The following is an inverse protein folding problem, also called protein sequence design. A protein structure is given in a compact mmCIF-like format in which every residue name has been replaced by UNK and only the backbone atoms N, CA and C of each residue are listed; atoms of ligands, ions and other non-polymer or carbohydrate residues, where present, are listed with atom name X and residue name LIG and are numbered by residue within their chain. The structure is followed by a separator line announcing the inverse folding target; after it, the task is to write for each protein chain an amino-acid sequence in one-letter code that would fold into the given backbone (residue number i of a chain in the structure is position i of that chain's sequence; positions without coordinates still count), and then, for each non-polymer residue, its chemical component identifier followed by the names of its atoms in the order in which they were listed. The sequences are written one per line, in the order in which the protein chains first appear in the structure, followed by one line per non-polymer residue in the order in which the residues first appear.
data_IF_484614369526
#
_entry.id   IF_484614369526
#
_cell.length_a   1.000
_cell.length_b   1.000
_cell.length_c   1.000
_cell.angle_alpha   90.00
_cell.angle_beta   90.00
_cell.angle_gamma   90.00
#
_symmetry.space_group_name_H-M   'P 1'
#
loop_
_entity.id
_entity.type
_entity.pdbx_description
1 polymer ?
#
# COMPACT_ATOMS: atom_id res chain seq x y z
N UNK A 1 -29.39 28.05 -13.83
CA UNK A 1 -27.68 28.50 -13.12
C UNK A 1 -27.73 27.11 -12.91
N UNK A 2 -26.49 26.40 -13.44
CA UNK A 2 -26.01 24.70 -12.85
C UNK A 2 -24.97 25.13 -12.69
N UNK A 3 -24.76 24.58 -10.81
CA UNK A 3 -23.71 24.77 -9.82
C UNK A 3 -22.70 23.82 -10.04
N UNK A 4 -22.07 23.97 -10.79
CA UNK A 4 -20.71 22.73 -11.52
C UNK A 4 -20.00 22.40 -9.78
N UNK A 5 -19.96 21.59 -9.48
CA UNK A 5 -19.29 21.09 -8.57
C UNK A 5 -18.56 20.16 -9.15
N UNK A 6 -17.30 20.52 -10.03
CA UNK A 6 -16.02 20.00 -10.24
C UNK A 6 -15.26 19.79 -9.02
N UNK A 7 -15.84 18.28 -8.40
CA UNK A 7 -14.55 17.78 -7.57
C UNK A 7 -13.56 17.01 -8.81
N UNK A 8 -12.60 17.21 -9.24
CA UNK A 8 -11.82 17.04 -10.03
C UNK A 8 -11.10 16.20 -9.74
N UNK A 9 -11.35 15.02 -10.18
CA UNK A 9 -10.83 13.91 -9.75
C UNK A 9 -8.90 13.79 -9.65
N UNK A 10 -8.56 14.28 -8.29
CA UNK A 10 -7.02 14.88 -8.50
C UNK A 10 -6.18 13.38 -8.93
N UNK A 11 -4.83 13.81 -10.16
CA UNK A 11 -4.43 12.70 -10.20
C UNK A 11 -3.35 12.27 -9.36
N UNK A 12 -3.09 11.14 -9.92
CA UNK A 12 -2.56 9.90 -8.75
C UNK A 12 -1.12 10.59 -8.23
N UNK A 13 -0.90 11.10 -9.04
CA UNK A 13 0.90 11.74 -8.72
C UNK A 13 0.25 12.89 -7.49
N UNK A 14 -0.63 14.17 -7.76
CA UNK A 14 -1.10 15.09 -6.72
C UNK A 14 -1.71 14.37 -5.13
N UNK A 15 -2.64 12.99 -5.93
CA UNK A 15 -2.57 12.79 -4.73
C UNK A 15 -1.66 11.59 -3.52
N UNK A 16 -0.93 11.33 -4.07
CA UNK A 16 0.64 10.74 -3.57
C UNK A 16 0.93 11.77 -2.79
N UNK A 17 1.16 12.97 -3.63
CA UNK A 17 1.94 14.22 -3.23
C UNK A 17 1.31 14.76 -1.73
N UNK A 18 -0.21 14.69 -1.45
CA UNK A 18 -0.79 15.11 -0.48
C UNK A 18 -0.18 14.36 0.57
N UNK A 19 -0.58 13.08 0.09
CA UNK A 19 -0.14 12.05 1.14
C UNK A 19 1.69 12.36 1.88
N UNK A 20 2.42 12.56 1.24
CA UNK A 20 4.18 12.92 1.40
C UNK A 20 3.79 13.92 2.07
N UNK A 21 3.02 15.52 1.87
CA UNK A 21 2.71 16.22 2.26
C UNK A 21 2.28 16.15 3.92
N UNK A 22 1.73 15.28 4.14
CA UNK A 22 0.48 14.97 5.33
C UNK A 22 2.07 14.40 6.37
N UNK A 23 3.16 14.33 6.07
CA UNK A 23 3.84 13.91 6.83
C UNK A 23 5.46 14.43 6.89
N UNK A 24 5.54 15.67 6.39
CA UNK A 24 7.01 16.34 6.16
C UNK A 24 7.24 17.05 7.69
N UNK A 25 8.15 17.03 7.83
CA UNK A 25 9.20 17.45 9.29
C UNK A 25 9.00 16.61 9.86
N UNK A 26 8.78 15.09 9.64
CA UNK A 26 9.31 13.41 10.26
C UNK A 26 11.25 13.83 9.91
N UNK A 27 11.89 13.05 10.95
CA UNK A 27 13.19 13.19 10.41
C UNK A 27 13.67 13.00 9.58
N UNK A 28 12.92 11.72 8.23
CA UNK A 28 14.01 10.92 7.42
C UNK A 28 12.98 11.19 5.97
N UNK A 29 13.11 12.21 5.26
CA UNK A 29 12.22 12.15 4.04
C UNK A 29 12.66 10.59 3.02
N UNK A 30 13.93 10.10 2.82
CA UNK A 30 13.82 8.74 2.64
C UNK A 30 13.19 7.48 2.67
N UNK A 31 12.53 7.83 4.01
CA UNK A 31 11.79 6.94 5.53
C UNK A 31 10.14 6.87 4.91
N UNK A 32 9.76 7.86 4.46
CA UNK A 32 8.43 8.22 4.06
C UNK A 32 7.72 7.00 3.23
N UNK A 33 8.42 6.84 2.08
CA UNK A 33 8.29 5.35 1.41
C UNK A 33 7.50 4.28 2.28
N UNK A 34 8.76 3.99 3.30
CA UNK A 34 8.29 2.59 3.71
C UNK A 34 6.57 2.83 5.04
N UNK A 35 6.01 4.11 4.68
CA UNK A 35 4.68 4.60 5.50
C UNK A 35 3.75 4.32 4.54
N UNK A 36 3.70 4.98 3.72
CA UNK A 36 2.82 5.57 2.66
C UNK A 36 2.58 4.43 1.66
N UNK A 37 3.72 3.80 1.05
CA UNK A 37 2.90 2.24 0.32
C UNK A 37 2.52 1.51 1.18
N UNK A 38 2.90 0.32 1.96
CA UNK A 38 2.14 0.01 2.89
C UNK A 38 0.27 0.25 3.25
N UNK A 39 0.13 1.54 3.64
CA UNK A 39 -1.43 2.23 3.45
C UNK A 39 -2.08 2.57 2.59
N UNK A 40 -1.26 2.93 0.67
CA UNK A 40 -1.48 2.43 -0.12
C UNK A 40 -2.32 1.10 -0.31
N UNK A 41 -1.36 0.48 -0.22
CA UNK A 41 -1.62 -1.03 -0.09
C UNK A 41 -3.23 -1.66 0.38
N UNK A 42 -2.75 -1.20 1.78
CA UNK A 42 -3.73 -1.83 2.52
C UNK A 42 -5.33 -1.11 2.38
N UNK A 43 -5.24 0.25 1.90
CA UNK A 43 -6.32 0.81 1.26
C UNK A 43 -6.90 0.02 0.51
N UNK A 44 -6.24 -0.06 -0.81
CA UNK A 44 -6.23 -1.04 -1.97
C UNK A 44 -7.07 -2.68 -2.00
N UNK A 45 -6.58 -3.63 -0.82
CA UNK A 45 -6.87 -4.33 -0.30
C UNK A 45 -8.62 -4.10 0.31
N UNK A 46 -8.46 -2.97 0.90
CA UNK A 46 -10.06 -2.77 1.79
C UNK A 46 -10.81 -2.52 0.63
N UNK A 47 -10.58 -1.49 -0.28
CA UNK A 47 -11.86 -1.28 -1.48
C UNK A 47 -11.78 -2.43 -2.07
N UNK A 48 -11.02 -3.43 -2.71
CA UNK A 48 -11.23 -4.59 -3.40
C UNK A 48 -12.33 -5.32 -2.87
N UNK A 49 -11.94 -5.80 -1.25
CA UNK A 49 -12.59 -6.56 -0.61
C UNK A 49 -14.23 -5.50 -0.13
N UNK A 50 -14.67 -4.68 -0.36
CA UNK A 50 -15.52 -4.15 -0.19
C UNK A 50 -16.12 -4.39 -1.32
N UNK A 51 -15.47 -3.97 -2.79
CA UNK A 51 -16.06 -4.40 -3.77
C UNK A 51 -16.60 -5.92 -4.20
N UNK A 52 -16.16 -6.66 -3.41
CA UNK A 52 -16.36 -8.61 -3.32
C UNK A 52 -17.21 -8.82 -2.77
N UNK A 53 -17.58 -7.87 -1.65
CA UNK A 53 -18.47 -8.72 -0.26
C UNK A 53 -19.74 -7.74 -0.77
N UNK A 54 -19.93 -6.09 -1.88
CA UNK A 54 -21.03 -5.93 -2.32
C UNK A 54 -21.57 -6.64 -3.24
N UNK A 55 -20.35 -7.34 -4.75
CA UNK A 55 -21.29 -7.80 -5.20
C UNK A 55 -22.08 -9.17 -4.74
N UNK A 56 -21.54 -9.78 -3.49
CA UNK A 56 -21.99 -10.89 -3.05
C UNK A 56 -23.40 -10.82 -1.93
N UNK A 57 -23.55 -9.06 -1.72
CA UNK A 57 -24.56 -8.78 -1.36
C UNK A 57 -25.51 -8.38 -1.97
N UNK A 58 -25.37 -8.34 -3.35
CA UNK A 58 -26.29 -8.21 -4.14
C UNK A 58 -26.97 -9.50 -4.11
N UNK A 59 -26.07 -10.95 -4.27
CA UNK A 59 -26.47 -12.07 -4.62
C UNK A 59 -27.97 -12.60 -3.01
N UNK A 60 -26.93 -12.22 -2.25
CA UNK A 60 -27.57 -12.68 -0.97
C UNK A 60 -28.75 -11.86 -0.32
N UNK A 61 -28.32 -10.75 -0.70
CA UNK A 61 -29.59 -9.18 -0.12
C UNK A 61 -29.49 -8.44 0.79
N UNK A 62 -27.81 -8.39 1.43
CA UNK A 62 -27.52 -7.63 2.65
C UNK A 62 -26.25 -7.90 2.51
N UNK A 63 -25.35 -6.78 2.77
CA UNK A 63 -23.73 -6.72 3.59
C UNK A 63 -23.88 -7.69 4.29
N UNK A 64 -24.36 -7.44 5.73
CA UNK A 64 -24.56 -7.85 6.65
C UNK A 64 -24.49 -9.77 7.05
N UNK A 65 -25.10 -10.13 5.43
CA UNK A 65 -25.16 -11.68 5.20
C UNK A 65 -23.77 -12.19 4.35
N UNK A 66 -23.47 -11.12 3.43
CA UNK A 66 -22.23 -11.19 2.63
C UNK A 66 -20.66 -11.26 3.46
N UNK A 67 -20.91 -10.83 4.18
CA UNK A 67 -19.39 -10.96 5.88
C UNK A 67 -19.87 -12.42 6.55
N UNK A 68 -20.77 -12.62 6.93
CA UNK A 68 -21.03 -13.76 7.22
C UNK A 68 -20.65 -14.58 6.50
N UNK A 69 -21.08 -14.77 5.28
CA UNK A 69 -21.15 -15.76 4.37
C UNK A 69 -19.22 -16.01 4.03
N UNK A 70 -18.60 -14.76 3.53
CA UNK A 70 -17.06 -14.57 3.24
C UNK A 70 -16.50 -15.27 4.74
N UNK A 71 -16.63 -14.61 6.06
CA UNK A 71 -16.22 -15.08 6.68
C UNK A 71 -16.13 -16.34 7.40
N UNK A 72 -16.99 -17.34 6.84
CA UNK A 72 -17.31 -19.03 6.90
C UNK A 72 -16.51 -19.98 5.45
N UNK A 73 -16.70 -19.10 4.46
CA UNK A 73 -15.23 -19.25 3.29
C UNK A 73 -15.03 -18.06 2.34
N UNK A 74 -13.76 -17.97 3.05
CA UNK A 74 -13.06 -17.38 2.84
C UNK A 74 -12.42 -17.23 1.37
N UNK A 75 -12.98 -18.32 0.55
CA UNK A 75 -12.71 -18.35 -0.76
C UNK A 75 -13.18 -17.71 -1.91
N UNK A 76 -14.51 -17.16 -1.15
CA UNK A 76 -15.28 -16.07 -2.13
C UNK A 76 -14.80 -14.69 -2.35
N UNK A 77 -13.67 -14.47 -1.86
CA UNK A 77 -12.76 -13.44 -2.03
C UNK A 77 -11.13 -13.18 -2.33
N UNK A 78 -10.28 -12.25 -3.37
CA UNK A 78 -9.44 -12.78 -3.12
C UNK A 78 -8.32 -12.80 -1.87
N UNK A 79 -8.45 -11.72 -1.00
CA UNK A 79 -7.54 -11.78 -0.02
C UNK A 79 -9.16 -11.70 1.36
N UNK A 80 -8.73 -12.09 2.37
CA UNK A 80 -9.91 -12.29 3.36
C UNK A 80 -9.35 -10.97 4.52
N UNK A 81 -10.22 -10.30 4.30
CA UNK A 81 -9.68 -8.88 5.38
C UNK A 81 -10.46 -9.45 6.84
N UNK A 82 -9.86 -9.40 8.04
CA UNK A 82 -9.91 -9.65 9.38
C UNK A 82 -10.87 -8.34 9.93
N UNK A 83 -11.55 -7.40 9.29
CA UNK A 83 -11.08 -5.85 9.57
C UNK A 83 -12.88 -6.08 9.43
N UNK A 84 -13.79 -6.16 10.14
CA UNK A 84 -15.58 -5.62 10.78
C UNK A 84 -15.51 -4.81 11.07
N UNK A 85 -16.25 -3.57 10.30
CA UNK A 85 -16.47 -2.75 10.54
C UNK A 85 -18.34 -2.63 11.59
N UNK A 86 -18.71 -1.65 12.47
CA UNK A 86 -19.34 -1.23 13.25
C UNK A 86 -20.56 -1.89 12.72
N UNK A 87 -20.41 -1.30 11.41
CA UNK A 87 -21.73 -0.80 10.44
C UNK A 87 -21.70 -1.46 9.86
N UNK A 88 -22.28 -2.76 9.29
CA UNK A 88 -21.84 -3.69 8.16
C UNK A 88 -21.98 -2.28 6.39
N UNK A 89 -22.79 -1.63 6.62
CA UNK A 89 -22.50 -0.69 5.14
C UNK A 89 -21.74 0.79 5.50
N UNK A 90 -20.98 0.48 6.52
CA UNK A 90 -19.83 1.55 6.58
C UNK A 90 -18.32 0.67 5.78
N UNK A 91 -17.70 1.29 4.87
CA UNK A 91 -16.50 0.82 4.06
C UNK A 91 -15.60 -0.22 5.45
N UNK A 92 -14.61 -1.05 5.10
CA UNK A 92 -14.01 -1.71 5.07
C UNK A 92 -12.76 -0.82 6.22
N UNK A 93 -12.68 -0.17 5.09
CA UNK A 93 -11.18 1.20 5.80
C UNK A 93 -11.49 1.66 6.63
N UNK A 94 -12.81 1.94 6.67
CA UNK A 94 -13.31 2.56 8.32
C UNK A 94 -12.87 2.22 9.30
N UNK A 95 -12.31 1.27 9.43
CA UNK A 95 -11.47 0.35 10.81
C UNK A 95 -10.05 0.67 10.94
N UNK A 96 -9.53 1.02 10.27
CA UNK A 96 -8.24 1.71 10.14
C UNK A 96 -7.80 2.99 10.43
N UNK A 97 -9.45 3.78 9.50
CA UNK A 97 -8.88 5.26 9.37
C UNK A 97 -9.70 5.76 11.01
N UNK A 98 -10.96 5.21 11.85
CA UNK A 98 -11.85 5.81 12.66
C UNK A 98 -10.96 4.92 14.08
N UNK A 99 -10.74 5.50 14.68
CA UNK A 99 -10.38 4.50 16.01
C UNK A 99 -11.33 4.33 16.81
N UNK A 100 -11.15 3.43 17.26
CA UNK A 100 -12.55 2.99 18.37
C UNK A 100 -12.55 3.79 19.53
N UNK A 101 -13.85 4.52 19.79
CA UNK A 101 -14.06 4.93 20.88
C UNK A 101 -13.66 4.03 22.56
N UNK A 102 -12.56 3.93 23.35
CA UNK A 102 -12.25 3.14 24.08
C UNK A 102 -11.76 4.09 25.09
N UNK A 103 -12.08 3.74 26.67
CA UNK A 103 -11.40 3.73 28.01
C UNK A 103 -10.38 3.94 28.24
N UNK A 104 -9.42 3.13 27.30
CA UNK A 104 -7.98 2.72 27.10
C UNK A 104 -7.34 3.42 25.70
N UNK A 105 -7.30 4.32 25.29
CA UNK A 105 -6.55 4.69 24.06
C UNK A 105 -5.32 3.91 23.55
N UNK A 106 -5.28 2.90 22.37
CA UNK A 106 -4.44 2.47 22.13
C UNK A 106 -3.31 3.31 21.01
N UNK A 107 -2.40 3.51 21.26
CA UNK A 107 -1.37 4.87 20.19
C UNK A 107 -1.56 4.12 18.15
N UNK A 108 -2.28 5.27 17.91
CA UNK A 108 -2.75 5.01 16.33
C UNK A 108 -1.37 3.91 15.53
N UNK A 109 -0.03 4.39 15.64
CA UNK A 109 0.49 3.34 15.67
C UNK A 109 0.63 1.99 15.72
N UNK A 110 0.07 1.48 16.76
CA UNK A 110 -0.05 0.31 17.75
C UNK A 110 -1.32 -0.28 16.87
N UNK A 111 -2.02 0.60 16.67
CA UNK A 111 -3.51 0.09 16.43
C UNK A 111 -3.59 -0.10 14.86
N UNK A 112 -2.60 0.63 13.81
CA UNK A 112 -2.93 0.17 12.28
C UNK A 112 -1.58 -0.68 12.17
N UNK A 113 -0.53 -0.81 12.93
CA UNK A 113 0.47 -2.48 12.86
C UNK A 113 -0.15 -3.48 13.52
N UNK A 114 -1.33 -3.54 14.08
CA UNK A 114 -1.99 -4.39 14.39
C UNK A 114 -3.09 -4.99 13.50
N UNK A 115 -3.55 -3.88 12.98
CA UNK A 115 -4.47 -4.15 11.82
C UNK A 115 -3.64 -5.03 10.67
N UNK A 116 -2.81 -4.22 10.39
CA UNK A 116 -2.03 -5.05 9.15
C UNK A 116 -1.43 -6.47 9.11
N UNK A 117 -0.72 -6.52 10.52
CA UNK A 117 -0.33 -7.77 10.75
C UNK A 117 -1.83 -9.10 10.88
N UNK A 118 -2.76 -7.97 11.24
CA UNK A 118 -4.06 -8.96 11.25
C UNK A 118 -4.47 -9.60 9.54
N UNK A 119 -4.03 -8.98 8.87
CA UNK A 119 -4.45 -9.03 7.52
C UNK A 119 -3.65 -9.94 6.89
N UNK A 120 -1.93 -9.91 6.95
CA UNK A 120 -1.11 -10.58 7.09
C UNK A 120 -1.20 -12.42 7.63
N UNK A 121 -1.39 -12.26 8.62
CA UNK A 121 -1.70 -13.33 9.07
C UNK A 121 -2.92 -14.28 9.00
N UNK A 122 -3.84 -13.68 7.80
CA UNK A 122 -5.17 -13.91 7.55
C UNK A 122 -4.71 -14.51 5.72
N UNK A 123 -3.83 -13.95 5.53
CA UNK A 123 -3.33 -14.23 3.96
C UNK A 123 -1.91 -14.91 3.92
N UNK A 124 -1.60 -15.74 4.20
CA UNK A 124 -0.19 -16.25 3.62
C UNK A 124 0.92 -15.58 2.40
N UNK A 125 0.08 -15.12 1.26
CA UNK A 125 0.89 -14.32 0.19
C UNK A 125 1.34 -12.50 0.06
N UNK A 126 0.49 -12.57 1.04
CA UNK A 126 0.89 -10.92 1.96
C UNK A 126 1.76 -10.54 2.75
N UNK A 127 2.16 -12.20 3.57
CA UNK A 127 3.30 -11.69 4.99
C UNK A 127 4.61 -11.75 4.14
N UNK A 128 5.31 -10.75 4.90
CA UNK A 128 6.36 -10.03 4.62
C UNK A 128 6.34 -8.53 3.67
N UNK A 129 5.40 -8.48 3.34
CA UNK A 129 5.20 -7.62 2.12
C UNK A 129 4.07 -6.58 3.37
N UNK A 130 3.19 -6.53 3.31
CA UNK A 130 2.32 -5.48 4.60
C UNK A 130 2.24 -5.49 5.65
N UNK A 131 3.06 -6.36 6.62
CA UNK A 131 3.37 -6.79 7.95
C UNK A 131 5.03 -6.09 8.33
N UNK A 132 5.68 -5.31 6.93
CA UNK A 132 7.13 -5.27 7.62
C UNK A 132 7.36 -4.00 8.03
N UNK A 133 6.32 -3.26 8.09
CA UNK A 133 6.25 -1.86 8.50
C UNK A 133 5.54 -1.59 10.00
N UNK A 134 6.46 -1.18 11.56
CA UNK A 134 6.02 -1.15 12.43
C UNK A 134 5.50 0.22 12.48
N UNK A 135 4.86 0.88 12.64
CA UNK A 135 4.14 2.55 13.10
C UNK A 135 4.30 2.57 14.03
N UNK A 136 4.73 1.69 14.89
CA UNK A 136 4.93 2.43 16.34
C UNK A 136 6.04 2.20 16.71
N UNK A 137 7.48 2.30 15.64
CA UNK A 137 8.42 2.22 15.64
C UNK A 137 9.17 3.26 16.27
N UNK A 138 9.96 3.32 17.20
CA UNK A 138 11.08 4.49 17.68
C UNK A 138 12.44 4.46 17.53
N UNK A 139 13.07 5.15 17.23
CA UNK A 139 14.53 5.72 16.67
C UNK A 139 15.23 6.48 17.69
N UNK A 140 15.77 6.36 18.43
CA UNK A 140 16.63 7.20 19.68
C UNK A 140 15.51 7.65 20.72
N UNK A 141 14.77 6.99 20.99
CA UNK A 141 13.63 6.88 22.16
C UNK A 141 12.64 8.18 21.29
N UNK A 142 12.49 8.48 20.01
CA UNK A 142 11.64 9.56 19.72
C UNK A 142 10.90 8.36 18.39
N UNK A 143 9.35 8.45 18.48
CA UNK A 143 8.69 7.87 17.38
C UNK A 143 9.14 8.54 15.88
N UNK A 144 8.88 7.47 15.16
CA UNK A 144 9.78 7.36 13.59
C UNK A 144 8.51 8.74 13.06
N UNK A 145 7.03 7.95 13.33
CA UNK A 145 5.68 8.88 12.94
C UNK A 145 5.56 8.63 13.87
N UNK A 146 4.78 10.42 14.56
CA UNK A 146 3.71 10.26 15.68
C UNK A 146 1.96 10.26 14.92
N UNK A 147 1.41 10.01 15.82
CA UNK A 147 0.01 9.74 16.12
C UNK A 147 -0.60 10.95 15.12
N UNK A 148 -0.25 11.86 15.51
CA UNK A 148 -1.16 12.81 14.46
C UNK A 148 -0.85 12.90 12.90
N UNK A 149 0.39 12.99 12.68
CA UNK A 149 0.97 12.76 11.42
C UNK A 149 0.28 11.48 11.00
N UNK A 150 0.54 10.55 11.26
CA UNK A 150 -0.05 8.80 10.78
C UNK A 150 -1.53 9.18 10.56
N UNK A 151 -1.98 10.13 11.69
CA UNK A 151 -3.59 10.63 11.05
C UNK A 151 -4.18 10.95 10.60
N UNK A 152 -3.39 12.36 10.07
CA UNK A 152 -3.00 12.90 8.64
C UNK A 152 -2.48 12.12 7.54
N UNK A 153 -1.67 11.37 7.53
CA UNK A 153 -1.60 10.66 6.08
C UNK A 153 -2.41 9.49 5.81
N UNK A 154 -3.62 9.20 7.22
CA UNK A 154 -4.73 7.90 7.25
C UNK A 154 -5.52 8.97 5.90
N UNK A 155 -5.72 9.63 6.62
CA UNK A 155 -6.98 10.98 5.81
C UNK A 155 -6.61 11.45 4.55
N UNK A 156 -5.64 11.84 3.93
CA UNK A 156 -4.80 12.08 2.68
C UNK A 156 -5.00 10.71 1.55
N UNK A 157 -4.62 9.67 2.06
CA UNK A 157 -5.05 8.11 1.76
C UNK A 157 -6.29 7.58 1.50
N UNK A 158 -7.11 8.26 2.12
CA UNK A 158 -8.56 8.31 2.60
C UNK A 158 -9.54 8.92 1.65
N UNK A 159 -8.91 10.05 0.85
CA UNK A 159 -9.36 11.00 -0.17
C UNK A 159 -9.46 10.29 -1.21
N UNK A 160 -9.29 9.27 -1.78
CA UNK A 160 -9.45 8.64 -3.33
C UNK A 160 -9.43 7.60 -2.92
N UNK A 161 -10.74 7.25 -3.85
CA UNK A 161 -11.07 5.34 -3.36
C UNK A 161 -10.06 4.77 -4.51
N UNK A 162 -10.16 3.54 -4.47
CA UNK A 162 -8.97 2.15 -4.73
C UNK A 162 -9.60 0.91 -5.03
N UNK A 163 -10.83 1.03 -5.50
CA UNK A 163 -11.54 -0.32 -5.70
C UNK A 163 -11.60 -0.46 -7.33
N UNK A 164 -12.10 -1.63 -7.86
CA UNK A 164 -11.68 -2.32 -9.02
C UNK A 164 -12.31 -1.62 -9.86
N UNK A 165 -12.89 -0.71 -9.89
CA UNK A 165 -13.82 0.14 -10.94
C UNK A 165 -12.73 1.47 -10.92
N UNK A 166 -12.07 2.01 -10.01
CA UNK A 166 -11.35 3.39 -9.73
C UNK A 166 -10.53 3.51 -10.00
N UNK A 167 -9.92 2.41 -10.35
CA UNK A 167 -8.06 2.60 -10.68
C UNK A 167 -7.51 1.38 -11.54
N UNK A 168 -6.55 1.88 -12.23
CA UNK A 168 -5.79 1.11 -12.54
C UNK A 168 -5.16 -0.33 -11.95
N UNK A 169 -5.46 -2.00 -12.63
CA UNK A 169 -4.76 -2.69 -11.57
C UNK A 169 -3.45 -2.04 -11.21
N UNK A 170 -2.31 -1.89 -11.64
CA UNK A 170 -0.82 -1.36 -11.27
C UNK A 170 -1.32 -0.22 -10.57
N UNK A 171 -1.71 0.44 -9.81
CA UNK A 171 -1.89 1.54 -9.21
C UNK A 171 -0.97 1.74 -7.97
N UNK A 172 -0.16 0.42 -7.45
CA UNK A 172 0.70 -0.13 -6.19
C UNK A 172 2.14 0.25 -6.75
N UNK A 173 2.46 -0.38 -8.18
CA UNK A 173 3.44 -0.19 -9.23
C UNK A 173 4.06 1.43 -9.56
N UNK A 174 2.98 2.29 -9.71
CA UNK A 174 3.15 3.19 -10.23
C UNK A 174 2.94 4.52 -9.30
N UNK A 175 2.38 3.97 -8.10
CA UNK A 175 3.20 5.09 -6.92
C UNK A 175 4.08 4.84 -6.29
N UNK A 176 4.51 3.30 -6.48
CA UNK A 176 6.20 3.00 -6.07
C UNK A 176 7.12 3.90 -6.91
N UNK A 177 6.87 3.78 -7.76
CA UNK A 177 7.84 4.42 -9.28
C UNK A 177 7.23 5.77 -9.05
N UNK A 178 6.66 6.62 -8.82
CA UNK A 178 6.57 8.12 -8.70
C UNK A 178 6.87 8.12 -7.40
N UNK A 179 7.13 7.91 -6.11
CA UNK A 179 7.34 8.02 -5.05
C UNK A 179 8.89 8.33 -4.84
N UNK A 180 10.00 7.04 -5.62
CA UNK A 180 11.29 6.93 -6.37
C UNK A 180 11.79 7.93 -6.57
N UNK A 181 10.90 8.56 -7.67
CA UNK A 181 11.60 9.55 -8.84
C UNK A 181 11.30 10.89 -7.88
N UNK A 182 10.06 11.50 -7.13
CA UNK A 182 10.11 11.98 -5.83
C UNK A 182 11.08 12.54 -5.02
N UNK A 183 11.49 11.28 -4.42
CA UNK A 183 12.68 11.29 -3.35
C UNK A 183 13.97 11.24 -3.89
N UNK A 184 14.54 11.18 -5.40
CA UNK A 184 15.68 11.23 -6.05
C UNK A 184 16.36 12.22 -6.72
N UNK A 185 14.42 13.22 -6.80
CA UNK A 185 14.40 15.00 -7.29
C UNK A 185 14.81 15.47 -6.41
N UNK A 186 14.78 15.29 -4.73
CA UNK A 186 14.70 16.11 -3.64
C UNK A 186 16.15 15.91 -2.73
N UNK A 187 16.86 14.60 -3.17
CA UNK A 187 17.82 14.13 -2.08
C UNK A 187 18.88 14.73 -2.32
N UNK A 188 19.10 15.81 -4.21
CA UNK A 188 20.52 16.22 -4.56
C UNK A 188 21.17 14.79 -4.91
N UNK A 189 21.02 13.37 -4.14
CA UNK A 189 22.14 12.37 -4.69
C UNK A 189 22.19 11.91 -6.08
N UNK A 190 22.85 12.08 -6.74
CA UNK A 190 23.21 11.71 -8.33
C UNK A 190 22.33 10.34 -8.46
N UNK A 191 21.54 10.89 -9.78
CA UNK A 191 20.62 10.13 -10.27
C UNK A 191 20.60 8.88 -10.92
N UNK A 192 22.26 8.50 -10.24
CA UNK A 192 22.61 7.04 -10.90
C UNK A 192 22.09 5.59 -10.25
N UNK A 193 21.60 5.64 -8.93
CA UNK A 193 21.45 4.66 -8.75
C UNK A 193 19.89 4.39 -8.70
N UNK A 194 19.77 3.22 -9.20
CA UNK A 194 18.25 2.32 -9.60
C UNK A 194 17.06 3.22 -10.35
N UNK A 195 16.64 3.73 -10.63
CA UNK A 195 15.64 4.15 -11.76
C UNK A 195 15.75 3.87 -13.29
N UNK A 196 15.48 2.38 -14.22
CA UNK A 196 15.41 2.65 -15.00
C UNK A 196 13.64 3.15 -15.54
N UNK A 197 13.73 4.10 -16.39
CA UNK A 197 12.11 4.81 -16.66
C UNK A 197 11.96 3.56 -17.23
N UNK A 198 10.59 3.25 -17.35
CA UNK A 198 9.55 2.28 -18.01
C UNK A 198 9.42 2.64 -19.48
N UNK A 199 9.64 3.74 -19.80
CA UNK A 199 10.04 3.86 -21.33
C UNK A 199 10.83 3.25 -22.00
N UNK A 200 12.24 3.29 -21.31
CA UNK A 200 13.08 2.31 -21.78
C UNK A 200 13.22 0.86 -22.00
N UNK A 201 12.18 0.29 -20.77
CA UNK A 201 11.92 -1.06 -20.79
C UNK A 201 10.88 -1.49 -21.83
N UNK A 202 10.07 -0.28 -22.04
CA UNK A 202 8.94 -0.40 -23.35
C UNK A 202 9.81 -0.67 -24.36
N UNK A 203 10.41 0.61 -24.76
CA UNK A 203 11.36 0.84 -25.96
C UNK A 203 12.19 -0.88 -26.27
N UNK A 204 12.69 -0.97 -25.27
CA UNK A 204 13.69 -2.13 -25.23
C UNK A 204 12.85 -3.56 -25.85
N UNK A 205 11.42 -3.36 -25.43
CA UNK A 205 10.70 -4.35 -25.89
C UNK A 205 10.42 -4.94 -27.02
N UNK A 206 10.59 -3.91 -28.05
CA UNK A 206 10.32 -3.73 -29.21
C UNK A 206 11.92 -4.61 -30.23
N UNK A 207 12.81 -4.82 -29.40
CA UNK A 207 13.99 -5.33 -30.19
C UNK A 207 14.99 -6.44 -29.40
N UNK A 208 14.42 -6.77 -28.38
CA UNK A 208 14.72 -8.27 -27.59
C UNK A 208 13.41 -9.48 -27.19
N UNK A 209 13.43 -10.75 -27.38
CA UNK A 209 12.78 -11.57 -27.63
C UNK A 209 13.75 -12.50 -25.86
N UNK A 210 13.11 -11.54 -24.95
CA UNK A 210 13.86 -11.97 -23.34
C UNK A 210 12.97 -13.20 -23.27
N UNK A 211 13.80 -14.06 -22.86
CA UNK A 211 13.31 -15.61 -22.28
C UNK A 211 12.81 -15.00 -20.61
N UNK A 212 11.94 -16.13 -20.75
CA UNK A 212 11.28 -15.88 -19.12
C UNK A 212 12.38 -15.37 -17.83
N UNK A 213 14.01 -16.12 -18.60
CA UNK A 213 14.46 -16.28 -17.04
C UNK A 213 15.21 -15.21 -16.58
N UNK A 214 15.73 -13.85 -17.42
CA UNK A 214 15.59 -12.73 -17.10
C UNK A 214 14.83 -11.64 -16.16
N UNK A 215 13.90 -11.89 -16.56
CA UNK A 215 12.18 -11.20 -15.14
C UNK A 215 12.58 -11.48 -13.86
N UNK A 216 12.60 -12.78 -13.89
CA UNK A 216 13.52 -12.96 -12.21
C UNK A 216 14.74 -12.25 -11.71
N UNK A 217 15.72 -12.01 -12.65
CA UNK A 217 17.50 -11.50 -11.68
C UNK A 217 17.11 -10.13 -11.77
N UNK A 218 16.06 -9.02 -12.58
CA UNK A 218 15.78 -7.98 -12.33
C UNK A 218 14.99 -7.77 -11.21
N UNK A 219 13.94 -8.71 -10.68
CA UNK A 219 13.48 -8.56 -9.66
C UNK A 219 14.24 -9.10 -8.20
N UNK A 220 15.08 -9.69 -8.50
CA UNK A 220 16.08 -10.27 -7.56
C UNK A 220 17.04 -9.09 -6.95
N UNK A 221 17.32 -8.33 -8.09
CA UNK A 221 18.82 -7.16 -8.06
C UNK A 221 18.01 -5.85 -7.55
N UNK A 222 16.41 -5.90 -7.33
CA UNK A 222 15.66 -4.99 -6.56
C UNK A 222 15.64 -5.11 -5.02
N UNK A 223 16.28 -6.00 -4.17
CA UNK A 223 16.53 -6.19 -2.84
C UNK A 223 17.54 -5.40 -2.27
N UNK A 224 17.50 -4.43 -1.54
CA UNK A 224 18.77 -3.94 -0.72
C UNK A 224 19.20 -4.80 0.49
N UNK A 225 19.97 -5.73 0.11
CA UNK A 225 20.63 -6.51 1.33
C UNK A 225 21.19 -7.87 0.20
N UNK A 226 22.48 -7.74 0.18
CA UNK A 226 23.23 -8.58 -0.15
C UNK A 226 24.70 -8.01 0.51
N UNK A 227 25.16 -7.66 2.07
CA UNK A 227 26.08 -7.69 2.51
C UNK A 227 26.50 -9.12 3.09
N UNK A 228 26.95 -10.05 1.79
CA UNK A 228 27.84 -11.39 2.67
C UNK A 228 28.34 -11.89 1.10
N UNK A 229 29.61 -11.86 1.66
CA UNK A 229 30.48 -12.67 0.19
C UNK A 229 29.86 -13.86 -0.19
N UNK A 230 29.89 -14.43 -1.25
CA UNK A 230 29.51 -15.51 -1.72
C UNK A 230 30.37 -15.56 -3.08
N UNK A 231 31.47 -16.34 -2.64
CA UNK A 231 32.67 -15.97 -4.13
C UNK A 231 32.00 -17.11 -5.25
N UNK A 232 32.39 -16.60 -6.73
CA UNK A 232 31.76 -17.36 -7.36
C UNK A 232 32.70 -18.17 -8.45
N UNK A 233 32.82 -19.43 -7.91
CA UNK A 233 33.80 -20.47 -9.08
C UNK A 233 33.07 -20.50 -9.89
N UNK A 234 33.59 -19.51 -11.27
CA UNK A 234 33.56 -20.24 -12.40
C UNK A 234 33.84 -21.88 -12.88
N UNK A 235 32.81 -22.92 -12.86
CA UNK A 235 33.42 -24.38 -13.66
C UNK A 235 32.43 -23.95 -14.81
N UNK A 236 33.67 -23.92 -16.00
CA UNK A 236 33.62 -24.42 -17.45
C UNK A 236 32.93 -25.78 -17.45
N UNK A 237 32.15 -25.76 -18.46
CA UNK A 237 32.10 -27.20 -19.55
C UNK A 237 30.78 -26.76 -20.58
#
# INVERSE_FOLDING_TARGET
MATNNGSGDKSLESWIWDAVCSIRGAKDAPKYKEFILPLIFAKRLCDVFDDEVNRIAKEVGSRAKAFKLVKHDKKLVRFFLPLEPKDPDNPVWSVIRIPPKSDKPVGEGERVTSHLRAIADANPLLKGIIDRVDFNATTHGQRDLDDDRLSNLIEAISAKPLGLGDVEPDIIGRSYEYLIRKFAEGSGQSAGEFYTPTELVSSSRGSLTLSRGWISTILAAAQPDCSSSASWSCRKR
#
